data_IF_546248653933
#
_entry.id   IF_546248653933
#
_cell.length_a   1.000
_cell.length_b   1.000
_cell.length_c   1.000
_cell.angle_alpha   90.00
_cell.angle_beta   90.00
_cell.angle_gamma   90.00
#
_symmetry.space_group_name_H-M   'P 1'
#
loop_
_entity.id
_entity.type
_entity.pdbx_description
1 polymer ?
#
# COMPACT_ATOMS: atom_id res chain seq x y z
N UNK A 1 30.39 -28.09 0.28
CA UNK A 1 29.27 -28.41 0.38
C UNK A 1 28.57 -26.93 1.05
N UNK A 2 27.63 -25.73 -0.12
CA UNK A 2 27.40 -24.94 0.12
C UNK A 2 25.88 -25.43 1.14
N UNK A 3 25.58 -24.68 2.32
CA UNK A 3 24.01 -24.94 2.37
C UNK A 3 22.97 -24.46 1.13
N UNK A 4 21.69 -25.05 1.09
CA UNK A 4 21.07 -24.76 0.15
C UNK A 4 20.44 -23.63 0.67
N UNK A 5 19.87 -22.46 -0.41
CA UNK A 5 19.18 -21.03 0.09
C UNK A 5 18.21 -21.80 0.44
N UNK A 6 16.90 -21.30 1.28
CA UNK A 6 15.93 -21.45 1.77
C UNK A 6 15.56 -19.97 1.72
N UNK A 7 14.25 -19.45 -0.06
CA UNK A 7 14.21 -18.33 -0.21
C UNK A 7 12.82 -17.72 0.38
N UNK A 8 12.11 -18.32 1.03
CA UNK A 8 11.16 -17.87 1.75
C UNK A 8 11.78 -17.23 2.92
N UNK A 9 12.86 -17.22 3.62
CA UNK A 9 13.63 -16.87 4.61
C UNK A 9 13.75 -15.90 4.54
N UNK A 10 14.15 -15.30 3.09
CA UNK A 10 14.44 -13.67 2.25
C UNK A 10 13.42 -13.15 1.77
N UNK A 11 11.94 -13.38 2.16
CA UNK A 11 11.15 -12.98 1.20
C UNK A 11 11.25 -12.91 -0.08
N UNK A 12 11.48 -13.78 -0.64
CA UNK A 12 11.54 -14.48 -1.94
C UNK A 12 10.78 -15.28 -2.62
N UNK A 13 9.93 -15.31 -2.99
CA UNK A 13 9.32 -16.60 -3.83
C UNK A 13 9.76 -17.11 -4.67
N UNK A 14 9.90 -18.55 -4.83
CA UNK A 14 10.51 -19.26 -6.19
C UNK A 14 9.91 -19.51 -7.15
N UNK A 15 8.79 -18.86 -7.14
CA UNK A 15 7.78 -19.09 -8.61
C UNK A 15 7.82 -17.79 -9.20
N UNK A 16 8.16 -16.01 -8.08
CA UNK A 16 7.61 -14.88 -8.62
C UNK A 16 8.95 -14.09 -8.33
N UNK A 17 10.04 -14.62 -7.35
CA UNK A 17 11.22 -14.18 -7.17
C UNK A 17 10.99 -12.88 -6.03
N UNK A 18 10.96 -11.57 -6.18
CA UNK A 18 10.58 -10.43 -5.55
C UNK A 18 9.73 -9.99 -5.37
N UNK A 19 8.82 -10.05 -6.47
CA UNK A 19 7.28 -9.99 -6.76
C UNK A 19 6.61 -10.92 -5.30
N UNK A 20 5.88 -10.53 -4.95
CA UNK A 20 4.77 -11.26 -3.50
C UNK A 20 3.82 -10.99 -4.42
N UNK A 21 2.93 -12.43 -3.87
CA UNK A 21 1.62 -11.89 -3.61
C UNK A 21 1.04 -11.49 -2.16
N UNK A 22 0.23 -10.58 -2.24
CA UNK A 22 -0.18 -10.05 -0.83
C UNK A 22 -1.35 -10.38 -0.67
N UNK A 23 -1.93 -10.53 0.64
CA UNK A 23 -3.53 -10.45 0.84
C UNK A 23 -4.33 -10.14 -0.01
N UNK A 24 -5.52 -10.69 0.15
CA UNK A 24 -6.65 -9.95 -1.26
C UNK A 24 -7.32 -9.19 0.02
N UNK A 25 -7.04 -8.68 1.08
CA UNK A 25 -7.94 -7.51 1.70
C UNK A 25 -7.15 -7.77 3.05
N UNK A 26 -7.03 -6.59 3.70
CA UNK A 26 -6.18 -6.46 5.07
C UNK A 26 -7.98 -6.90 6.03
N UNK A 27 -7.81 -6.91 7.45
CA UNK A 27 -8.70 -6.86 8.70
C UNK A 27 -9.45 -5.94 8.63
N UNK A 28 -10.95 -6.18 8.74
CA UNK A 28 -11.99 -5.37 8.38
C UNK A 28 -12.06 -3.65 9.38
N UNK A 29 -11.13 -3.83 9.96
CA UNK A 29 -10.98 -2.55 10.95
C UNK A 29 -10.36 -1.03 9.68
N UNK A 30 -9.07 -1.88 9.07
CA UNK A 30 -8.37 -1.61 7.80
C UNK A 30 -9.57 -0.83 6.53
N UNK A 31 -10.72 -1.31 6.26
CA UNK A 31 -11.88 -1.27 5.03
C UNK A 31 -11.61 0.09 4.86
N UNK A 32 -11.59 1.25 5.41
CA UNK A 32 -10.98 2.73 4.57
C UNK A 32 -10.16 2.34 3.75
N UNK A 33 -8.81 2.57 4.41
CA UNK A 33 -7.67 2.04 3.32
C UNK A 33 -7.94 1.64 2.24
N UNK A 34 -8.77 0.20 1.99
CA UNK A 34 -8.63 -0.29 0.78
C UNK A 34 -9.89 0.22 0.21
N UNK A 35 -11.18 0.14 0.67
CA UNK A 35 -12.23 1.12 -0.16
C UNK A 35 -11.52 2.26 -0.92
N UNK A 36 -10.61 3.25 -0.40
CA UNK A 36 -10.15 4.21 -0.71
C UNK A 36 -9.24 4.19 -2.12
N UNK A 37 -8.29 3.05 -1.90
CA UNK A 37 -7.08 3.03 -3.10
C UNK A 37 -7.74 1.92 -3.66
N UNK A 38 -8.48 1.77 -3.99
CA UNK A 38 -9.44 0.63 -4.60
C UNK A 38 -10.28 1.60 -5.90
N UNK A 39 -10.85 2.43 -5.36
CA UNK A 39 -11.37 3.52 -6.05
C UNK A 39 -10.69 4.44 -6.64
N UNK A 40 -9.36 4.74 -5.94
CA UNK A 40 -8.52 5.60 -6.12
C UNK A 40 -8.80 6.42 -7.82
N UNK A 41 -8.49 5.59 -9.01
CA UNK A 41 -8.66 5.99 -10.25
C UNK A 41 -9.66 6.49 -10.61
N UNK A 42 -11.33 5.71 -10.18
CA UNK A 42 -12.16 6.61 -10.25
C UNK A 42 -12.75 7.99 -9.87
N UNK A 43 -12.43 7.81 -8.74
CA UNK A 43 -12.00 9.49 -7.50
C UNK A 43 -11.62 9.89 -8.05
N UNK A 44 -9.80 10.14 -8.95
CA UNK A 44 -9.08 10.89 -9.52
C UNK A 44 -10.36 11.56 -11.12
N UNK A 45 -10.57 10.96 -11.74
CA UNK A 45 -11.66 11.01 -13.12
C UNK A 45 -12.67 11.95 -12.25
N UNK A 46 -12.84 11.64 -11.15
CA UNK A 46 -14.22 12.71 -10.60
C UNK A 46 -13.29 13.78 -10.06
N UNK A 47 -12.65 13.91 -9.95
CA UNK A 47 -11.89 14.95 -9.01
C UNK A 47 -12.36 15.22 -7.17
N UNK A 48 -12.70 13.78 -6.81
CA UNK A 48 -12.64 13.64 -5.23
C UNK A 48 -11.93 13.16 -4.65
N UNK A 49 -10.84 12.30 -4.95
CA UNK A 49 -9.84 11.91 -4.14
C UNK A 49 -9.39 12.90 -2.87
N UNK A 50 -9.30 13.77 -2.64
CA UNK A 50 -8.72 14.73 -1.68
C UNK A 50 -10.06 14.78 -1.01
N UNK A 51 -11.24 15.10 -1.29
CA UNK A 51 -12.70 15.32 -0.13
C UNK A 51 -12.94 13.91 0.23
N UNK A 52 -12.59 12.62 0.02
CA UNK A 52 -12.73 11.26 0.22
C UNK A 52 -11.43 11.01 1.15
N UNK A 53 -10.27 11.40 1.12
CA UNK A 53 -9.01 10.75 2.05
C UNK A 53 -9.60 12.03 2.52
N UNK A 54 -9.98 12.88 2.87
CA UNK A 54 -9.97 13.85 4.39
C UNK A 54 -10.96 12.98 5.24
N UNK A 55 -11.97 12.23 4.63
CA UNK A 55 -13.30 12.09 5.82
C UNK A 55 -12.45 10.39 6.06
N UNK A 56 -11.33 10.46 5.84
CA UNK A 56 -10.58 8.71 6.76
C UNK A 56 -10.29 9.13 7.91
N UNK A 57 -10.79 8.16 8.73
CA UNK A 57 -10.47 8.28 9.92
C UNK A 57 -8.88 7.76 10.33
N UNK A 58 -8.10 8.66 11.78
CA UNK A 58 -7.25 8.02 11.66
C UNK A 58 -7.11 6.36 12.32
N UNK A 59 -6.62 5.69 11.70
CA UNK A 59 -6.40 4.38 12.06
C UNK A 59 -5.09 3.71 12.81
N UNK A 60 -5.06 3.07 13.70
CA UNK A 60 -4.15 2.56 14.35
C UNK A 60 -3.04 1.56 13.39
N UNK A 61 -1.65 1.51 13.15
CA UNK A 61 -1.34 0.90 12.22
C UNK A 61 -0.51 -0.44 12.78
N UNK A 62 -0.50 0.12 14.11
CA UNK A 62 0.19 -0.75 15.17
C UNK A 62 -0.51 -2.12 15.64
N UNK A 63 -1.84 -2.45 15.13
CA UNK A 63 -2.39 -3.88 14.90
C UNK A 63 -2.30 -4.87 13.53
N UNK A 64 -1.45 -4.09 12.83
CA UNK A 64 -1.11 -5.19 11.77
C UNK A 64 0.43 -5.33 12.18
N UNK A 65 0.51 -6.81 12.41
CA UNK A 65 1.57 -7.53 13.03
C UNK A 65 2.48 -8.63 11.52
N UNK A 66 2.04 -8.71 10.90
CA UNK A 66 2.60 -9.48 9.84
C UNK A 66 2.48 -8.85 8.66
N UNK A 67 4.00 -9.60 8.37
CA UNK A 67 4.80 -8.71 6.96
C UNK A 67 4.20 -8.12 5.75
N UNK A 68 3.50 -9.43 5.22
CA UNK A 68 2.87 -9.19 3.92
C UNK A 68 1.56 -7.97 4.28
N UNK A 69 0.57 -8.48 5.44
CA UNK A 69 -0.34 -7.24 5.77
C UNK A 69 0.07 -6.05 5.57
N UNK A 70 1.42 -5.69 6.61
CA UNK A 70 2.32 -4.27 6.97
C UNK A 70 2.50 -4.02 5.21
N UNK A 71 2.97 -5.06 4.01
CA UNK A 71 3.21 -4.38 2.46
C UNK A 71 2.02 -4.20 2.04
N UNK A 72 0.62 -4.83 2.13
CA UNK A 72 -0.45 -4.45 1.89
C UNK A 72 -0.85 -3.27 1.80
N UNK A 73 -0.65 -2.44 3.42
CA UNK A 73 -0.66 -1.40 3.97
C UNK A 73 -0.39 -0.22 3.50
N UNK A 74 0.87 -0.74 3.41
CA UNK A 74 1.88 0.23 2.75
C UNK A 74 1.16 0.64 0.75
N UNK A 75 1.32 -0.90 0.61
CA UNK A 75 1.22 0.09 -0.96
C UNK A 75 -0.11 0.99 -1.26
N UNK A 76 -1.22 0.46 -0.15
CA UNK A 76 -2.83 1.13 -0.29
C UNK A 76 -2.79 2.47 0.50
N UNK A 77 -1.85 2.48 1.03
CA UNK A 77 -1.65 4.19 1.60
C UNK A 77 -0.86 4.82 0.52
N UNK A 78 0.01 4.39 -0.25
CA UNK A 78 1.02 5.07 -1.36
C UNK A 78 -0.04 5.46 -2.18
N UNK A 79 -0.70 4.33 -2.94
CA UNK A 79 -2.15 4.75 -3.67
C UNK A 79 -2.86 5.85 -3.34
N UNK A 80 -3.51 6.12 -2.30
CA UNK A 80 -4.26 7.22 -1.83
C UNK A 80 -3.08 8.47 -1.56
N UNK A 81 -1.84 8.58 -1.08
CA UNK A 81 -1.33 9.41 -1.16
C UNK A 81 -0.90 10.25 -2.60
N UNK A 82 -0.63 8.97 -2.99
CA UNK A 82 -0.42 9.68 -4.70
C UNK A 82 -1.21 10.03 -5.15
N UNK A 83 -2.80 9.85 -4.91
CA UNK A 83 -4.01 10.34 -5.88
C UNK A 83 -4.36 11.55 -5.62
N UNK A 84 -4.11 11.53 -3.60
CA UNK A 84 -4.08 12.91 -3.00
C UNK A 84 -3.27 14.02 -3.45
N UNK A 85 -2.00 13.50 -3.59
CA UNK A 85 -1.21 14.47 -3.83
C UNK A 85 -1.58 15.14 -5.09
N UNK A 86 -1.31 13.97 -6.10
CA UNK A 86 -1.43 14.30 -7.70
C UNK A 86 -3.15 14.75 -8.35
N UNK A 87 -3.72 14.43 -7.52
CA UNK A 87 -5.14 14.81 -8.12
C UNK A 87 -5.41 16.13 -9.18
N UNK A 88 -4.74 17.17 -8.73
CA UNK A 88 -4.78 18.40 -9.47
C UNK A 88 -4.12 18.73 -10.42
N UNK A 89 -3.27 17.20 -11.24
CA UNK A 89 -1.80 17.44 -12.09
C UNK A 89 -1.05 18.26 -11.66
N UNK A 90 0.33 17.82 -11.81
CA UNK A 90 1.67 18.25 -12.11
C UNK A 90 1.55 19.67 -11.53
N UNK A 91 1.38 20.28 -11.76
CA UNK A 91 1.28 22.37 -11.10
C UNK A 91 0.60 22.88 -10.14
N UNK A 92 -0.36 21.99 -9.47
CA UNK A 92 -1.14 22.22 -8.68
C UNK A 92 -0.80 20.48 -7.30
N UNK A 93 0.54 20.64 -6.77
CA UNK A 93 0.87 19.66 -6.30
C UNK A 93 0.34 19.97 -4.33
N UNK A 94 -0.19 19.10 -3.58
CA UNK A 94 -0.11 20.00 -2.13
C UNK A 94 1.03 19.52 -1.23
N UNK A 95 0.78 20.36 -0.75
CA UNK A 95 2.28 20.81 0.34
C UNK A 95 2.28 19.75 1.16
N UNK A 96 0.86 19.41 2.01
CA UNK A 96 0.86 18.34 2.95
C UNK A 96 -0.44 17.00 2.78
N UNK A 97 0.19 16.28 3.35
CA UNK A 97 -0.74 15.21 3.33
C UNK A 97 -1.54 14.80 4.61
N UNK A 98 -2.82 14.43 4.83
CA UNK A 98 -3.81 14.50 5.77
C UNK A 98 -3.16 13.69 6.94
N UNK A 99 -3.18 13.90 8.26
CA UNK A 99 -2.53 13.32 9.46
C UNK A 99 -3.33 11.46 9.59
N UNK A 100 -4.17 11.52 8.87
CA UNK A 100 -5.11 9.52 9.03
C UNK A 100 -4.32 8.91 7.72
N UNK A 101 -3.74 9.63 6.91
CA UNK A 101 -2.84 8.80 5.69
C UNK A 101 -1.13 8.97 6.17
N UNK A 102 -0.61 10.26 6.18
CA UNK A 102 0.84 10.40 6.67
C UNK A 102 1.45 9.87 7.87
N UNK A 103 0.33 9.88 9.47
CA UNK A 103 0.82 9.04 9.96
C UNK A 103 1.24 7.34 9.91
N UNK A 104 -0.30 6.67 9.94
CA UNK A 104 0.20 5.57 9.34
C UNK A 104 0.95 4.97 8.75
N UNK A 105 1.09 5.50 6.83
CA UNK A 105 2.14 5.36 5.86
C UNK A 105 3.82 5.33 6.66
N UNK A 106 3.98 6.88 7.44
CA UNK A 106 5.48 6.49 8.05
C UNK A 106 5.63 5.47 8.92
N UNK A 107 4.17 5.07 9.96
CA UNK A 107 4.97 3.93 10.84
C UNK A 107 5.10 2.91 9.83
N UNK A 108 3.85 2.21 8.55
CA UNK A 108 4.01 1.09 8.37
C UNK A 108 5.34 0.93 7.41
N UNK A 109 5.71 2.11 6.75
CA UNK A 109 7.24 2.10 5.79
C UNK A 109 8.15 2.24 7.13
N UNK A 110 8.71 2.66 7.99
CA UNK A 110 9.66 2.41 9.04
C UNK A 110 9.65 0.90 9.87
N UNK A 111 8.40 0.44 9.68
CA UNK A 111 8.44 -0.88 10.35
C UNK A 111 8.98 -1.52 8.91
N UNK A 112 8.72 -1.50 8.08
CA UNK A 112 9.03 -2.49 6.52
C UNK A 112 10.58 -1.84 6.42
N UNK A 113 11.12 -0.80 6.51
CA UNK A 113 12.20 -0.38 6.23
C UNK A 113 12.34 -0.30 4.89
N UNK A 114 11.09 0.66 4.84
CA UNK A 114 10.86 1.61 3.39
C UNK A 114 11.16 3.00 3.64
N UNK A 115 11.67 3.87 2.82
CA UNK A 115 10.47 5.36 2.75
C UNK A 115 9.08 5.35 2.28
N UNK A 116 8.36 6.20 2.99
CA UNK A 116 7.26 6.69 2.97
C UNK A 116 6.77 7.18 1.10
N UNK A 117 6.14 6.50 0.67
CA UNK A 117 6.03 6.64 -1.26
C UNK A 117 5.74 5.48 -2.07
N UNK A 118 5.48 5.25 -3.00
CA UNK A 118 5.15 4.62 -3.83
C UNK A 118 7.14 4.39 -4.51
N UNK A 119 7.79 3.14 -4.52
CA UNK A 119 8.55 2.68 -4.70
C UNK A 119 8.67 1.15 -5.91
N UNK A 120 9.76 0.77 -5.84
CA UNK A 120 9.70 -0.23 -6.72
C UNK A 120 8.77 -1.43 -5.64
N UNK A 121 9.25 -1.40 -4.71
CA UNK A 121 9.25 -2.53 -3.19
C UNK A 121 7.89 -2.13 -3.20
N UNK A 122 6.95 -1.10 -3.31
CA UNK A 122 5.19 -1.34 -3.42
C UNK A 122 5.01 -1.82 -4.40
N UNK A 123 5.24 -1.49 -5.52
CA UNK A 123 4.87 -1.80 -6.93
C UNK A 123 4.65 -3.53 -6.95
N UNK A 124 5.85 -4.50 -6.48
CA UNK A 124 6.39 -5.88 -6.30
C UNK A 124 5.18 -6.40 -5.82
N UNK A 125 4.20 -5.86 -5.39
CA UNK A 125 3.31 -6.52 -4.42
C UNK A 125 1.53 -5.65 -4.75
N UNK A 126 1.60 -4.99 -6.26
CA UNK A 126 0.46 -4.41 -6.82
C UNK A 126 0.02 -5.85 -7.99
N UNK A 127 -0.42 -6.68 -7.74
CA UNK A 127 -0.71 -7.64 -8.86
C UNK A 127 -1.21 -8.61 -7.90
N UNK A 128 -2.37 -9.67 -8.29
CA UNK A 128 -2.79 -10.80 -8.54
C UNK A 128 -3.20 -11.72 -9.52
N UNK A 129 -3.22 -13.12 -9.25
CA UNK A 129 -3.60 -14.29 -10.05
C UNK A 129 -5.19 -13.36 -10.60
N UNK A 130 -5.64 -13.81 -11.34
CA UNK A 130 -6.94 -13.73 -12.39
C UNK A 130 -7.24 -15.09 -11.59
N UNK A 131 -7.02 -16.31 -12.13
CA UNK A 131 -7.19 -17.72 -11.68
C UNK A 131 -6.14 -18.05 -10.83
N UNK A 132 -6.20 -18.59 -9.62
CA UNK A 132 -5.39 -19.02 -8.87
C UNK A 132 -5.05 -20.46 -9.01
N UNK A 133 -5.99 -21.26 -10.00
CA UNK A 133 -5.33 -22.49 -10.35
C UNK A 133 -4.39 -22.48 -11.47
N UNK A 134 -3.82 -21.22 -12.45
CA UNK A 134 -2.88 -21.02 -13.15
C UNK A 134 -1.82 -20.27 -12.76
#
# INVERSE_FOLDING_TARGET
MSEAIHFPDYEISEFSGYAQELPDSLPEYYRPWHELANKTANLIASQTVKTETEKLPLLDSSKLQDFKDLRLAHLQLCIITSGYAWESGPHNVVQSIPASVAIPLCDVSDRLGVQPGMSYFALLGNWQRVDKNK
#
